data_IF_203146661569
#
_entry.id   IF_203146661569
#
_cell.length_a   1.000
_cell.length_b   1.000
_cell.length_c   1.000
_cell.angle_alpha   90.00
_cell.angle_beta   90.00
_cell.angle_gamma   90.00
#
_symmetry.space_group_name_H-M   'P 1'
#
loop_
_entity.id
_entity.type
_entity.pdbx_description
1 polymer ?
#
# COMPACT_ATOMS: atom_id res chain seq x y z
N UNK A 1 -36.53 17.62 -46.34
CA UNK A 1 -35.46 17.54 -46.06
C UNK A 1 -35.49 17.13 -43.93
N UNK A 2 -35.37 15.65 -43.13
CA UNK A 2 -36.06 15.70 -42.58
C UNK A 2 -34.56 15.26 -41.43
N UNK A 3 -34.58 16.34 -40.35
CA UNK A 3 -33.20 16.69 -39.61
C UNK A 3 -33.20 15.51 -38.63
N UNK A 4 -32.46 14.33 -38.98
CA UNK A 4 -31.85 13.19 -38.16
C UNK A 4 -31.10 14.02 -36.83
N UNK A 5 -31.86 14.06 -35.86
CA UNK A 5 -30.93 14.28 -34.28
C UNK A 5 -31.02 12.84 -34.11
N UNK A 6 -29.36 12.58 -33.85
CA UNK A 6 -28.83 11.67 -32.98
C UNK A 6 -28.59 11.99 -31.72
N UNK A 7 -29.34 11.51 -30.82
CA UNK A 7 -28.65 11.55 -29.40
C UNK A 7 -27.49 10.86 -29.23
N UNK A 8 -27.01 10.98 -29.07
CA UNK A 8 -25.20 10.70 -28.37
C UNK A 8 -25.65 10.26 -27.06
N UNK A 9 -25.84 9.08 -26.38
CA UNK A 9 -26.15 9.04 -25.12
C UNK A 9 -24.97 8.31 -24.54
N UNK A 10 -23.75 9.17 -23.87
CA UNK A 10 -23.20 8.96 -23.45
C UNK A 10 -22.76 8.25 -21.80
N UNK A 11 -22.87 7.45 -22.03
CA UNK A 11 -23.50 6.25 -20.45
C UNK A 11 -21.89 6.19 -19.80
N UNK A 12 -21.88 7.47 -18.90
CA UNK A 12 -20.73 7.30 -17.97
C UNK A 12 -20.81 6.20 -16.88
N UNK A 13 -19.98 5.28 -17.30
CA UNK A 13 -19.68 4.56 -16.37
C UNK A 13 -19.06 4.71 -15.53
N UNK A 14 -19.43 4.33 -14.44
CA UNK A 14 -18.79 5.17 -12.25
C UNK A 14 -18.10 4.10 -12.48
N UNK A 15 -16.85 3.67 -12.90
CA UNK A 15 -16.12 2.61 -12.60
C UNK A 15 -16.28 2.66 -11.09
N UNK A 16 -16.48 1.67 -10.37
CA UNK A 16 -16.31 1.70 -8.83
C UNK A 16 -15.53 0.32 -8.94
N UNK A 17 -14.36 0.70 -8.30
CA UNK A 17 -13.38 -0.48 -7.43
C UNK A 17 -14.19 -1.30 -6.61
N UNK A 18 -14.05 -2.11 -6.79
CA UNK A 18 -13.88 -3.98 -5.66
C UNK A 18 -13.09 -3.68 -4.34
N UNK A 19 -14.05 -4.39 -3.26
CA UNK A 19 -13.21 -4.68 -2.36
C UNK A 19 -12.43 -6.29 -2.40
N UNK A 20 -11.19 -6.42 -2.02
CA UNK A 20 -11.00 -7.53 -1.68
C UNK A 20 -10.48 -7.82 -0.55
N UNK A 21 -11.00 -8.72 0.24
CA UNK A 21 -10.77 -8.85 1.69
C UNK A 21 -9.63 -9.82 1.78
N UNK A 22 -8.46 -9.43 2.75
CA UNK A 22 -7.47 -10.31 3.00
C UNK A 22 -7.64 -10.77 4.68
N UNK A 23 -7.41 -11.78 5.19
CA UNK A 23 -7.51 -12.25 6.31
C UNK A 23 -6.54 -13.59 6.72
N UNK A 24 -5.95 -13.67 8.13
CA UNK A 24 -5.16 -14.29 8.44
C UNK A 24 -5.69 -15.75 8.47
N UNK A 25 -7.03 -15.85 8.30
CA UNK A 25 -7.99 -17.05 8.06
C UNK A 25 -8.53 -17.36 7.06
N UNK A 26 -7.85 -16.77 5.81
CA UNK A 26 -8.28 -16.69 4.30
C UNK A 26 -7.34 -18.07 3.69
N UNK A 27 -7.60 -18.08 2.44
CA UNK A 27 -7.13 -19.14 1.86
C UNK A 27 -6.54 -18.36 0.21
N UNK A 28 -5.42 -18.70 -0.38
CA UNK A 28 -4.94 -18.24 -1.58
C UNK A 28 -5.19 -18.71 -2.56
N UNK A 29 -5.68 -20.52 -2.41
CA UNK A 29 -5.41 -21.45 -3.44
C UNK A 29 -7.58 -20.97 -3.69
N UNK A 30 -7.74 -21.05 -2.63
CA UNK A 30 -9.97 -21.14 -2.71
C UNK A 30 -10.42 -19.81 -2.53
N UNK A 31 -9.81 -19.08 -2.11
CA UNK A 31 -9.86 -17.69 -1.70
C UNK A 31 -11.12 -17.14 -3.01
N UNK A 32 -11.46 -15.99 -2.92
CA UNK A 32 -12.09 -15.22 -3.94
C UNK A 32 -12.06 -13.89 -3.33
N UNK A 33 -11.41 -13.38 -2.31
CA UNK A 33 -11.34 -12.12 -1.77
C UNK A 33 -12.39 -11.68 -1.44
N UNK A 34 -13.70 -12.03 -1.20
CA UNK A 34 -15.07 -11.42 -1.04
C UNK A 34 -15.00 -11.82 0.30
N UNK A 35 -15.36 -11.01 1.38
CA UNK A 35 -15.67 -11.17 3.02
C UNK A 35 -15.79 -12.71 3.46
N UNK A 36 -17.00 -13.36 2.80
CA UNK A 36 -16.96 -14.35 3.61
C UNK A 36 -15.81 -15.58 3.14
N UNK A 37 -14.92 -15.67 1.92
CA UNK A 37 -13.94 -15.96 1.19
C UNK A 37 -12.47 -15.29 1.17
N UNK A 38 -12.03 -15.04 2.09
CA UNK A 38 -11.09 -13.48 2.22
C UNK A 38 -9.85 -14.26 1.36
N UNK A 39 -8.64 -13.68 0.90
CA UNK A 39 -7.38 -14.33 0.40
C UNK A 39 -6.79 -14.17 1.91
N UNK A 40 -5.66 -15.11 2.41
CA UNK A 40 -4.28 -15.15 2.86
C UNK A 40 -3.75 -14.05 2.80
N UNK A 41 -3.00 -14.10 1.72
CA UNK A 41 -2.17 -12.82 1.97
C UNK A 41 -2.30 -11.79 1.46
N UNK A 42 -1.51 -10.70 1.86
CA UNK A 42 -1.66 -9.31 1.29
C UNK A 42 -1.34 -9.31 -0.41
N UNK A 43 -0.21 -9.79 -0.45
CA UNK A 43 -0.05 -10.30 -1.83
C UNK A 43 -0.67 -10.46 -3.10
N UNK A 44 -1.48 -11.55 -2.56
CA UNK A 44 -2.63 -12.18 -3.08
C UNK A 44 -3.33 -11.53 -3.58
N UNK A 45 -3.96 -10.91 -2.31
CA UNK A 45 -4.80 -9.46 -2.55
C UNK A 45 -4.38 -8.29 -3.79
N UNK A 46 -3.33 -7.84 -3.38
CA UNK A 46 -2.73 -6.72 -4.47
C UNK A 46 -2.93 -7.63 -6.10
N UNK A 47 -2.49 -8.68 -5.84
CA UNK A 47 -2.21 -8.96 -7.28
C UNK A 47 -3.85 -9.72 -8.19
N UNK A 48 -4.73 -9.99 -7.45
CA UNK A 48 -5.63 -10.28 -7.92
C UNK A 48 -6.26 -8.46 -7.98
N UNK A 49 -6.03 -7.57 -7.38
CA UNK A 49 -6.97 -6.22 -7.42
C UNK A 49 -6.77 -5.99 -9.04
N UNK A 50 -7.59 -5.04 -9.20
CA UNK A 50 -7.94 -4.32 -10.59
C UNK A 50 -7.10 -2.99 -10.33
N UNK A 51 -7.08 -2.08 -11.45
CA UNK A 51 -7.00 -0.68 -10.76
C UNK A 51 -8.67 0.10 -10.57
N UNK A 52 -7.85 0.62 -9.23
CA UNK A 52 -9.26 1.40 -8.20
C UNK A 52 -9.49 0.34 -7.02
N UNK A 53 -9.20 -0.61 -7.11
CA UNK A 53 -9.99 -1.67 -6.25
C UNK A 53 -9.37 -0.90 -4.79
N UNK A 54 -9.74 -1.68 -3.79
CA UNK A 54 -9.20 -1.68 -2.18
C UNK A 54 -8.98 -2.95 -1.95
N UNK A 55 -7.65 -3.24 -1.75
CA UNK A 55 -7.26 -5.04 -0.86
C UNK A 55 -7.46 -4.06 0.47
N UNK A 56 -8.61 -4.51 1.43
CA UNK A 56 -9.17 -4.44 2.63
C UNK A 56 -7.64 -5.63 3.56
N UNK A 57 -7.43 -5.13 4.11
CA UNK A 57 -6.23 -6.11 5.17
C UNK A 57 -7.19 -6.21 6.11
N UNK A 58 -7.87 -7.35 7.24
CA UNK A 58 -8.21 -7.13 8.46
C UNK A 58 -7.25 -7.57 9.29
N UNK A 59 -7.88 -6.88 10.72
CA UNK A 59 -6.93 -6.59 12.00
C UNK A 59 -6.16 -8.23 12.01
N UNK A 60 -4.97 -8.02 12.63
CA UNK A 60 -3.98 -9.35 12.61
C UNK A 60 -2.61 -8.76 12.10
N UNK A 61 -1.57 -9.48 12.63
CA UNK A 61 -0.06 -9.47 12.34
C UNK A 61 0.67 -10.23 10.97
N UNK A 62 0.76 -9.06 10.51
CA UNK A 62 1.24 -9.26 8.81
C UNK A 62 2.45 -9.73 8.67
N UNK A 63 3.31 -10.89 8.06
CA UNK A 63 4.13 -10.44 7.22
C UNK A 63 4.38 -8.99 6.14
N UNK A 64 5.17 -8.57 6.16
CA UNK A 64 5.79 -7.72 5.04
C UNK A 64 6.26 -8.00 3.79
N UNK A 65 7.14 -6.47 3.41
CA UNK A 65 7.87 -7.69 1.85
C UNK A 65 6.42 -7.38 0.42
N UNK A 66 5.49 -7.10 1.05
CA UNK A 66 4.30 -6.87 -0.36
C UNK A 66 5.03 -4.92 -1.44
N UNK A 67 4.68 -5.36 -2.41
CA UNK A 67 4.72 -4.73 -3.99
C UNK A 67 3.69 -4.11 -4.46
N UNK A 68 2.81 -2.95 -4.60
CA UNK A 68 2.47 -3.07 -5.37
C UNK A 68 2.80 -2.00 -6.63
N UNK A 69 3.26 -2.64 -7.92
CA UNK A 69 3.77 -2.07 -8.90
C UNK A 69 2.75 -2.23 -10.57
N UNK A 70 3.04 -0.84 -11.25
CA UNK A 70 2.36 -0.45 -12.19
C UNK A 70 0.64 -0.80 -12.11
N UNK A 71 0.55 -0.46 -10.56
CA UNK A 71 -1.29 -0.64 -10.54
C UNK A 71 -2.25 0.20 -9.36
N UNK A 72 -2.46 1.05 -9.78
CA UNK A 72 -3.71 2.02 -9.14
C UNK A 72 -4.79 1.62 -7.96
N UNK A 73 -4.40 1.13 -6.60
CA UNK A 73 -5.15 0.60 -5.96
C UNK A 73 -5.32 1.52 -4.25
N UNK A 74 -6.01 1.02 -3.98
CA UNK A 74 -6.36 1.06 -2.38
C UNK A 74 -5.68 -0.13 -2.01
N UNK A 75 -4.36 0.23 -0.72
CA UNK A 75 -4.59 -0.80 0.24
C UNK A 75 -4.54 -0.40 1.56
N UNK A 76 -5.35 -0.94 2.39
CA UNK A 76 -6.45 -0.33 3.62
C UNK A 76 -6.22 -1.15 4.86
N UNK A 77 -5.51 -1.08 5.44
CA UNK A 77 -6.08 -1.98 6.73
C UNK A 77 -7.04 -1.89 7.54
N UNK A 78 -7.73 -2.71 8.36
CA UNK A 78 -8.85 -2.15 8.89
C UNK A 78 -8.96 -1.33 10.03
N UNK A 79 -8.35 -1.45 10.92
CA UNK A 79 -7.97 -0.58 11.41
C UNK A 79 -6.29 0.09 11.68
N UNK A 80 -5.99 0.89 12.22
CA UNK A 80 -4.32 1.37 12.05
C UNK A 80 -3.86 0.16 13.25
N UNK A 81 -4.50 0.36 14.74
CA UNK A 81 -4.12 -0.03 15.63
C UNK A 81 -4.02 -1.27 15.69
N UNK A 82 -4.65 -2.08 14.96
CA UNK A 82 -4.78 -3.77 15.07
C UNK A 82 -4.34 -4.36 13.68
N UNK A 83 -4.10 -3.55 12.28
CA UNK A 83 -3.54 -4.53 11.28
C UNK A 83 -2.14 -3.43 11.22
N UNK A 84 -1.38 -4.53 11.60
CA UNK A 84 0.10 -4.95 11.98
C UNK A 84 0.94 -5.50 11.09
N UNK A 85 1.71 -4.37 10.63
CA UNK A 85 3.23 -5.39 9.97
C UNK A 85 4.25 -5.28 10.65
N UNK A 86 4.66 -6.17 11.04
CA UNK A 86 5.19 -6.48 12.48
C UNK A 86 5.81 -7.45 12.50
N UNK A 87 6.19 -8.37 11.37
CA UNK A 87 7.26 -9.26 11.25
C UNK A 87 8.90 -8.49 10.56
N UNK A 88 10.04 -9.24 11.37
CA UNK A 88 11.41 -8.62 10.68
C UNK A 88 11.53 -9.16 9.08
N UNK A 89 11.78 -8.67 8.57
CA UNK A 89 11.85 -8.31 7.19
C UNK A 89 12.74 -7.73 6.81
N UNK A 90 13.77 -8.44 5.39
CA UNK A 90 15.25 -7.53 5.05
C UNK A 90 14.78 -6.74 4.03
N UNK A 91 13.69 -7.02 3.62
CA UNK A 91 13.24 -6.12 2.28
C UNK A 91 12.24 -4.63 3.05
N UNK A 92 11.49 -4.11 1.80
CA UNK A 92 10.56 -2.81 3.10
C UNK A 92 9.49 -3.85 2.95
N UNK A 93 8.50 -3.46 3.97
CA UNK A 93 7.27 -3.89 4.42
C UNK A 93 6.15 -3.75 3.42
N UNK A 94 6.25 -2.21 2.94
CA UNK A 94 5.88 -1.97 1.25
C UNK A 94 6.09 -1.69 0.61
N UNK A 95 6.40 -1.96 -0.56
CA UNK A 95 6.81 -1.05 -1.65
C UNK A 95 6.24 -0.77 -2.76
N UNK A 96 5.94 0.35 -3.53
CA UNK A 96 5.28 1.21 -4.72
C UNK A 96 6.33 1.68 -5.79
N UNK A 97 5.60 0.90 -6.44
CA UNK A 97 6.93 0.80 -7.74
C UNK A 97 6.21 1.55 -9.02
N UNK A 98 6.72 1.89 -9.85
CA UNK A 98 6.37 2.35 -11.36
C UNK A 98 5.05 3.02 -11.45
N UNK A 99 4.30 3.82 -10.41
CA UNK A 99 2.76 4.24 -10.33
C UNK A 99 2.99 5.59 -10.76
N UNK A 100 2.36 5.59 -11.86
CA UNK A 100 2.13 6.95 -12.89
C UNK A 100 0.81 7.57 -12.07
N UNK A 101 -0.05 7.02 -11.33
CA UNK A 101 -1.57 7.19 -10.56
C UNK A 101 -1.04 7.37 -9.29
N UNK A 102 -2.07 7.77 -8.47
CA UNK A 102 -1.82 7.73 -6.74
C UNK A 102 -2.29 6.29 -6.82
N UNK A 103 -1.40 5.18 -5.82
CA UNK A 103 -1.58 4.85 -4.92
C UNK A 103 -1.51 5.22 -3.44
N UNK A 104 -2.94 4.47 -2.88
CA UNK A 104 -2.95 5.16 -1.28
C UNK A 104 -3.24 3.85 -0.49
N UNK A 105 -2.25 4.62 0.69
CA UNK A 105 -1.81 3.30 2.01
C UNK A 105 -2.11 3.45 3.09
N UNK A 106 -3.50 3.47 3.81
CA UNK A 106 -4.30 3.85 4.81
C UNK A 106 -4.30 2.45 6.37
N UNK A 107 -3.80 3.05 7.37
CA UNK A 107 -4.65 2.83 8.26
C UNK A 107 -3.88 1.15 8.63
N UNK A 108 -2.47 0.99 8.45
CA UNK A 108 -1.44 0.49 9.16
C UNK A 108 -0.55 0.85 10.31
N UNK A 109 -0.42 0.17 11.06
CA UNK A 109 1.07 0.34 12.12
C UNK A 109 2.03 -0.54 11.38
N UNK A 110 2.96 -0.14 11.13
CA UNK A 110 4.47 -0.95 10.67
C UNK A 110 5.95 -0.41 11.49
N UNK A 111 5.87 -2.23 11.69
CA UNK A 111 7.25 -1.77 12.84
C UNK A 111 8.51 -3.19 12.28
N UNK A 112 9.22 -2.79 13.19
CA UNK A 112 10.49 -4.04 12.93
C UNK A 112 11.03 -3.86 11.30
N UNK A 113 10.73 -3.32 10.41
CA UNK A 113 11.76 -3.46 8.74
C UNK A 113 12.92 -3.18 9.32
N UNK A 114 13.81 -3.77 8.58
CA UNK A 114 14.93 -3.79 8.72
C UNK A 114 15.58 -3.85 6.85
N UNK A 115 14.85 -3.08 5.85
CA UNK A 115 15.82 -2.87 4.48
C UNK A 115 16.93 -2.73 4.35
N UNK A 116 17.84 -3.72 3.55
CA UNK A 116 19.10 -3.37 3.68
C UNK A 116 19.27 -1.75 2.76
N UNK A 117 18.41 -1.22 1.81
CA UNK A 117 18.68 -0.39 1.18
C UNK A 117 17.59 0.91 1.82
N UNK A 118 17.08 0.94 2.84
CA UNK A 118 16.49 1.82 3.37
C UNK A 118 14.77 1.83 3.31
N UNK A 119 14.34 2.28 3.74
CA UNK A 119 12.84 2.76 3.39
C UNK A 119 11.94 1.44 4.03
N UNK A 120 12.13 1.37 5.41
CA UNK A 120 11.99 0.09 5.72
C UNK A 120 10.52 -0.43 5.94
N UNK A 121 9.90 0.86 6.40
CA UNK A 121 8.35 0.72 6.44
C UNK A 121 7.75 0.99 5.17
N UNK A 122 8.48 2.30 3.97
CA UNK A 122 7.43 2.13 2.96
C UNK A 122 9.11 2.66 1.83
N UNK A 123 8.99 1.78 0.67
CA UNK A 123 9.51 2.05 0.18
C UNK A 123 9.29 2.66 -1.65
N UNK A 124 9.23 3.99 -1.58
CA UNK A 124 8.48 4.40 -3.00
C UNK A 124 9.19 4.89 -4.42
N UNK A 125 9.02 4.18 -5.53
CA UNK A 125 10.07 4.62 -6.65
C UNK A 125 9.25 4.70 -7.58
N UNK A 126 9.88 5.81 -8.98
CA UNK A 126 8.92 6.46 -10.01
C UNK A 126 7.84 6.24 -9.63
N UNK A 127 7.22 6.78 -8.56
CA UNK A 127 5.18 6.68 -7.99
C UNK A 127 4.77 7.74 -7.16
N UNK A 128 3.46 7.83 -7.28
CA UNK A 128 2.79 8.84 -6.47
C UNK A 128 1.96 7.98 -5.49
N UNK A 129 2.09 8.32 -3.92
CA UNK A 129 1.39 7.60 -3.32
C UNK A 129 0.58 8.69 -2.62
N UNK A 130 -0.64 8.43 -1.74
CA UNK A 130 -1.17 9.18 -0.44
C UNK A 130 -1.05 8.53 0.82
N UNK A 131 -0.63 8.61 1.55
CA UNK A 131 -0.37 7.70 2.73
C UNK A 131 -1.29 8.53 3.79
N UNK A 132 -2.01 7.61 4.86
CA UNK A 132 -2.58 8.19 5.78
C UNK A 132 -3.14 6.95 7.13
N UNK A 133 -3.23 7.76 8.23
CA UNK A 133 -3.56 7.17 9.03
C UNK A 133 -2.49 5.99 9.23
N UNK A 134 -1.48 6.44 9.72
CA UNK A 134 0.00 5.35 9.52
C UNK A 134 0.63 5.39 10.95
N UNK A 135 0.59 4.62 11.33
CA UNK A 135 2.12 4.37 12.50
C UNK A 135 3.07 3.56 12.01
N UNK A 136 4.65 4.33 11.90
CA UNK A 136 5.97 4.29 11.56
C UNK A 136 7.19 4.09 12.14
N UNK A 137 6.77 3.08 13.29
CA UNK A 137 8.21 3.45 14.10
C UNK A 137 8.95 2.01 14.61
N UNK A 138 9.99 2.33 15.09
CA UNK A 138 11.15 0.84 15.49
C UNK A 138 11.39 0.35 14.15
N UNK A 139 11.91 0.99 13.17
CA UNK A 139 12.30 0.62 11.89
C UNK A 139 13.94 0.94 11.21
N UNK A 140 14.33 0.39 10.73
CA UNK A 140 15.54 0.42 10.70
C UNK A 140 16.13 0.17 8.62
N UNK A 141 17.29 1.11 8.38
CA UNK A 141 17.35 0.83 7.20
C UNK A 141 18.68 1.67 6.88
N UNK A 142 19.61 1.64 5.74
CA UNK A 142 20.31 2.13 5.18
C UNK A 142 20.23 3.18 5.16
N UNK A 143 19.09 3.96 4.43
CA UNK A 143 18.89 5.13 4.18
C UNK A 143 17.40 5.45 4.36
N UNK A 144 16.74 6.33 5.38
CA UNK A 144 15.63 6.51 5.80
C UNK A 144 15.10 5.43 6.58
N UNK A 145 15.02 5.10 7.60
CA UNK A 145 15.01 3.87 8.68
C UNK A 145 13.24 3.98 8.36
N UNK A 146 12.16 4.46 8.14
CA UNK A 146 10.88 4.33 7.53
C UNK A 146 10.79 4.42 6.48
N UNK A 147 11.29 5.56 5.94
CA UNK A 147 10.59 6.04 4.64
C UNK A 147 11.67 6.70 3.49
N UNK A 148 11.88 5.95 2.25
CA UNK A 148 12.43 6.25 1.33
C UNK A 148 11.60 6.24 -0.27
N UNK A 149 11.85 7.97 -0.57
CA UNK A 149 11.60 7.89 -1.63
C UNK A 149 12.51 8.41 -2.59
N UNK A 150 12.81 7.40 -3.54
CA UNK A 150 13.15 7.95 -5.07
C UNK A 150 12.60 8.24 -6.23
N UNK A 151 12.78 9.12 -6.63
CA UNK A 151 11.88 10.29 -8.02
C UNK A 151 10.28 9.79 -7.82
N UNK A 152 9.97 10.45 -6.47
CA UNK A 152 8.64 9.84 -6.26
C UNK A 152 7.93 11.15 -5.59
N UNK A 153 6.69 10.95 -5.69
CA UNK A 153 6.09 12.45 -4.74
C UNK A 153 5.30 11.55 -3.61
N UNK A 154 5.15 11.87 -2.20
CA UNK A 154 4.29 10.91 -1.33
C UNK A 154 3.38 12.77 -0.68
N UNK A 155 2.13 12.37 -0.49
CA UNK A 155 1.12 12.90 0.73
C UNK A 155 1.01 12.07 1.80
N UNK A 156 1.18 12.53 2.78
CA UNK A 156 1.07 11.80 4.68
C UNK A 156 0.53 12.71 5.06
N UNK A 157 -0.36 12.36 6.26
CA UNK A 157 -1.39 12.91 6.41
C UNK A 157 -1.70 12.13 8.07
N UNK A 158 -2.28 12.66 8.68
CA UNK A 158 -2.50 11.91 10.45
C UNK A 158 -1.72 10.85 10.57
N UNK A 159 -0.39 10.96 10.91
CA UNK A 159 0.15 9.59 10.49
C UNK A 159 1.84 10.06 11.35
N UNK A 160 2.05 8.72 12.33
CA UNK A 160 3.02 8.78 13.17
C UNK A 160 4.32 8.15 12.89
N UNK A 161 5.70 9.02 13.32
CA UNK A 161 6.99 8.72 12.28
C UNK A 161 7.46 8.73 13.77
N UNK A 162 8.17 7.65 14.35
CA UNK A 162 9.04 7.61 15.46
C UNK A 162 9.78 6.58 15.70
N UNK A 163 11.14 6.84 16.57
CA UNK A 163 11.70 5.69 16.75
C UNK A 163 12.09 4.84 15.62
N UNK A 164 12.77 5.55 14.34
CA UNK A 164 13.02 5.13 13.29
C UNK A 164 14.75 5.51 13.53
N UNK A 165 15.31 4.31 13.07
CA UNK A 165 16.35 4.91 12.88
C UNK A 165 17.65 4.32 11.20
N UNK A 166 18.54 4.78 10.69
CA UNK A 166 19.41 4.77 9.44
C UNK A 166 20.65 4.41 10.04
N UNK A 167 21.68 3.74 9.20
CA UNK A 167 22.85 3.73 9.49
C UNK A 167 23.45 4.72 8.39
N UNK A 168 22.43 5.57 7.73
CA UNK A 168 23.37 6.72 6.65
C UNK A 168 22.42 8.05 6.94
N UNK A 169 22.06 7.89 5.56
CA UNK A 169 21.03 9.11 5.33
C UNK A 169 19.69 9.04 5.57
N UNK A 170 19.23 10.55 6.07
CA UNK A 170 17.71 10.82 6.43
C UNK A 170 16.89 10.24 7.78
N UNK A 171 17.82 9.88 8.63
CA UNK A 171 17.35 9.13 9.93
C UNK A 171 15.97 8.35 9.84
N UNK A 172 14.91 9.05 10.06
CA UNK A 172 13.50 8.36 9.28
C UNK A 172 13.15 8.23 8.13
N UNK A 173 13.44 9.40 7.65
CA UNK A 173 13.01 9.71 5.98
C UNK A 173 14.08 9.96 5.19
N UNK A 174 14.02 9.60 3.87
CA UNK A 174 14.91 9.65 3.20
C UNK A 174 14.54 10.34 1.57
N UNK A 175 15.08 11.33 1.10
CA UNK A 175 14.39 11.94 -0.24
C UNK A 175 15.67 11.75 -1.49
N UNK A 176 15.55 10.93 -2.37
CA UNK A 176 16.16 11.46 -3.65
C UNK A 176 15.47 11.30 -4.84
N UNK A 177 15.99 12.71 -5.85
CA UNK A 177 15.61 12.97 -7.15
C UNK A 177 16.87 12.33 -8.20
#
# INVERSE_FOLDING_TARGET
MKNLLIFILLIISIVKGNILHVSTTGNDESGDGSANNPFLTIQKGIDEASSMDTVLVLNGVWEGGVTIDNKQITLMGESMDDTKLNIPTTVPNISVLNNNDTVRVENFKIKRGNAELGGSALYISSSKIAAKNLDLSNNTGLHGGAIRLSQSEMFLKDSRIYLNSCDSLGGAIYVEN
#
